data_IF_639610717124
#
_entry.id   IF_639610717124
#
_cell.length_a   1.000
_cell.length_b   1.000
_cell.length_c   1.000
_cell.angle_alpha   90.00
_cell.angle_beta   90.00
_cell.angle_gamma   90.00
#
_symmetry.space_group_name_H-M   'P 1'
#
loop_
_entity.id
_entity.type
_entity.pdbx_description
1 polymer ?
#
# COMPACT_ATOMS: atom_id res chain seq x y z
N UNK A 1 -19.02 -19.24 -11.81
CA UNK A 1 -18.14 -18.20 -11.87
C UNK A 1 -16.91 -18.63 -11.73
N UNK A 2 -16.06 -18.10 -12.11
CA UNK A 2 -14.35 -18.06 -11.58
C UNK A 2 -14.27 -16.67 -10.96
N UNK A 3 -13.96 -16.58 -9.76
CA UNK A 3 -13.94 -15.41 -9.24
C UNK A 3 -12.44 -15.12 -8.98
N UNK A 4 -12.31 -14.20 -10.16
CA UNK A 4 -10.91 -13.59 -10.06
C UNK A 4 -10.24 -12.91 -8.83
N UNK A 5 -9.28 -13.41 -8.76
CA UNK A 5 -8.48 -13.27 -7.20
C UNK A 5 -8.33 -11.44 -7.68
N UNK A 6 -8.96 -10.97 -7.33
CA UNK A 6 -8.70 -9.05 -7.45
C UNK A 6 -7.35 -8.77 -7.52
N UNK A 7 -6.56 -8.99 -8.24
CA UNK A 7 -4.94 -7.96 -7.98
C UNK A 7 -5.26 -6.99 -6.82
N UNK A 8 -4.54 -6.54 -6.20
CA UNK A 8 -4.83 -5.72 -5.34
C UNK A 8 -3.81 -4.40 -6.20
N UNK A 9 -4.81 -3.12 -6.40
CA UNK A 9 -3.69 -2.44 -6.90
C UNK A 9 -3.29 -0.95 -6.41
N UNK A 10 -1.87 -0.77 -7.13
CA UNK A 10 -1.48 0.53 -5.79
C UNK A 10 -2.68 2.01 -6.78
N UNK A 11 -2.82 2.63 -5.68
CA UNK A 11 -3.91 3.75 -6.31
C UNK A 11 -3.06 5.02 -6.24
N UNK A 12 -2.16 5.04 -6.53
CA UNK A 12 -0.94 5.90 -6.83
C UNK A 12 -0.83 5.77 -8.41
N UNK A 13 0.06 4.32 -8.53
CA UNK A 13 1.04 4.38 -9.65
C UNK A 13 -0.16 3.22 -10.53
N UNK A 14 -0.98 3.02 -10.18
CA UNK A 14 -2.27 1.92 -11.17
C UNK A 14 -1.11 0.09 -10.97
N UNK A 15 0.54 0.27 -10.39
CA UNK A 15 0.94 -1.26 -10.46
C UNK A 15 -0.09 -1.88 -9.52
N UNK A 16 0.53 -3.42 -9.42
CA UNK A 16 -0.20 -4.44 -8.69
C UNK A 16 0.53 -4.21 -7.44
N UNK A 17 -0.02 -4.54 -6.30
CA UNK A 17 0.28 -4.91 -5.24
C UNK A 17 0.58 -6.27 -4.90
N UNK A 18 1.83 -6.28 -4.21
CA UNK A 18 1.95 -7.93 -4.42
C UNK A 18 1.86 -8.32 -2.57
N UNK A 19 1.10 -9.45 -2.61
CA UNK A 19 1.02 -9.66 -0.87
C UNK A 19 1.99 -10.01 -0.35
N UNK A 20 2.88 -10.89 -0.98
CA UNK A 20 3.58 -11.84 -0.46
C UNK A 20 5.07 -11.37 -1.03
N UNK A 21 5.40 -10.46 -0.23
CA UNK A 21 6.71 -9.60 -0.44
C UNK A 21 7.41 -9.91 0.52
N UNK A 22 8.81 -10.15 1.04
CA UNK A 22 9.36 -10.51 1.68
C UNK A 22 10.27 -9.03 1.98
N UNK A 23 10.57 -8.34 1.26
CA UNK A 23 11.39 -6.95 0.82
C UNK A 23 10.52 -6.10 1.07
N UNK A 24 10.84 -5.20 2.18
CA UNK A 24 10.27 -4.61 3.13
C UNK A 24 9.86 -3.00 2.35
N UNK A 25 11.12 -3.27 1.30
CA UNK A 25 10.51 -1.63 0.48
C UNK A 25 9.55 -1.75 -0.51
N UNK A 26 9.09 -3.24 -1.17
CA UNK A 26 8.21 -3.42 -1.89
C UNK A 26 6.86 -4.04 -0.95
N UNK A 27 6.73 -3.37 0.02
CA UNK A 27 5.18 -4.12 1.17
C UNK A 27 4.26 -2.79 0.72
N UNK A 28 3.18 -3.33 1.25
CA UNK A 28 2.02 -2.43 1.01
C UNK A 28 1.48 -1.69 2.18
N UNK A 29 1.12 -0.45 1.90
CA UNK A 29 0.22 0.14 3.21
C UNK A 29 -1.39 0.42 2.77
N UNK A 30 -1.96 0.42 3.56
CA UNK A 30 -3.23 0.73 3.78
C UNK A 30 -3.76 2.32 4.23
N UNK A 31 -4.63 3.15 3.54
CA UNK A 31 -4.85 4.57 3.97
C UNK A 31 -6.01 4.15 5.13
N UNK A 32 -5.52 4.49 6.51
CA UNK A 32 -7.01 4.24 7.44
C UNK A 32 -8.26 5.67 7.12
N UNK A 33 -8.11 6.41 5.98
CA UNK A 33 -9.19 7.03 5.80
C UNK A 33 -10.30 5.88 4.60
N UNK A 34 -9.72 5.39 3.60
CA UNK A 34 -10.25 4.70 2.23
C UNK A 34 -9.98 3.53 2.37
N UNK A 35 -10.29 2.75 1.62
CA UNK A 35 -10.10 1.42 1.09
C UNK A 35 -9.63 1.71 0.23
N UNK A 36 -8.11 2.44 -0.12
CA UNK A 36 -6.89 2.37 -1.02
C UNK A 36 -6.23 1.38 -0.69
N UNK A 37 -5.05 1.23 -1.20
CA UNK A 37 -4.55 0.81 -0.69
C UNK A 37 -2.63 1.05 -1.73
N UNK A 38 -1.80 1.17 -1.22
CA UNK A 38 -0.65 1.70 -1.85
C UNK A 38 1.25 1.19 -1.44
N UNK A 39 2.15 1.20 -2.80
CA UNK A 39 3.07 1.18 -2.29
C UNK A 39 3.64 1.22 -1.69
N UNK A 40 4.57 1.42 -0.40
CA UNK A 40 5.15 1.82 0.44
C UNK A 40 6.37 3.16 0.00
N UNK A 41 6.94 2.61 -1.19
CA UNK A 41 7.81 3.68 -2.23
C UNK A 41 6.86 4.65 -3.23
N UNK A 42 5.08 4.52 -2.55
CA UNK A 42 4.73 5.82 -3.51
C UNK A 42 3.80 6.74 -2.66
N UNK A 43 4.42 6.72 -0.78
CA UNK A 43 3.90 7.28 -0.05
C UNK A 43 4.94 8.21 0.55
N UNK A 44 4.80 8.78 1.89
CA UNK A 44 5.27 9.62 2.25
C UNK A 44 6.14 8.82 3.10
N UNK A 45 5.90 7.03 3.37
CA UNK A 45 6.77 6.28 3.65
C UNK A 45 8.00 5.89 3.12
N UNK A 46 8.46 6.55 1.97
CA UNK A 46 9.41 5.96 1.25
C UNK A 46 10.59 5.53 2.13
N UNK A 47 11.60 4.78 1.86
CA UNK A 47 12.75 4.31 2.82
C UNK A 47 12.35 4.38 4.37
N UNK A 48 10.93 4.58 4.89
CA UNK A 48 10.96 3.70 6.45
C UNK A 48 10.64 2.11 6.69
N UNK A 49 10.92 1.63 7.40
CA UNK A 49 10.79 0.17 7.79
C UNK A 49 9.51 0.21 7.85
N UNK A 50 8.65 -1.17 7.71
CA UNK A 50 7.56 -1.10 7.75
C UNK A 50 6.77 -1.69 8.85
N UNK A 51 7.73 -1.82 10.18
CA UNK A 51 7.37 -1.62 11.21
C UNK A 51 7.11 -0.07 12.02
N UNK A 52 8.02 0.76 11.59
CA UNK A 52 7.62 1.71 11.88
C UNK A 52 6.48 2.54 11.06
N UNK A 53 6.30 2.38 10.04
CA UNK A 53 5.28 2.36 8.95
C UNK A 53 3.81 2.22 9.69
N UNK A 54 3.88 0.48 9.74
CA UNK A 54 2.54 0.04 10.44
C UNK A 54 2.03 0.91 12.44
N UNK A 55 3.30 1.44 12.59
CA UNK A 55 2.55 2.28 13.78
C UNK A 55 2.16 3.32 13.27
N UNK A 56 2.22 4.21 12.51
CA UNK A 56 1.88 5.65 12.19
C UNK A 56 -0.05 5.02 11.29
N UNK A 57 -0.52 6.53 11.40
CA UNK A 57 -1.53 6.89 10.61
C UNK A 57 -0.97 7.08 9.67
N UNK A 58 -1.70 6.44 8.34
CA UNK A 58 -1.45 7.03 6.97
C UNK A 58 -2.64 7.75 6.88
N UNK A 59 -2.70 8.69 6.16
CA UNK A 59 -4.00 9.16 5.36
C UNK A 59 -3.27 9.67 4.15
N UNK A 60 -3.76 8.78 3.04
CA UNK A 60 -3.08 9.19 1.45
C UNK A 60 -3.90 10.45 1.02
N UNK A 61 -3.12 11.10 0.32
CA UNK A 61 -2.78 12.40 -0.76
C UNK A 61 -4.64 12.71 -1.28
N UNK A 62 -5.35 11.31 -1.47
CA UNK A 62 -6.53 11.43 -2.03
C UNK A 62 -7.43 11.05 -0.79
N UNK A 63 -7.54 11.59 -0.19
CA UNK A 63 -8.44 12.03 1.20
C UNK A 63 -8.56 12.76 1.54
N UNK A 64 -7.27 13.86 1.16
CA UNK A 64 -7.35 15.42 1.16
C UNK A 64 -7.88 16.25 0.50
#
# INVERSE_FOLDING_TARGET
MKIRKGNLQCSACEEDLISDVEDEEEKNIGCDKCPRWFHMKCTEFLGMSYDEAASKEYISFMCS
#
